data_IF_111533439498
#
_entry.id   IF_111533439498
#
_cell.length_a   1.000
_cell.length_b   1.000
_cell.length_c   1.000
_cell.angle_alpha   90.00
_cell.angle_beta   90.00
_cell.angle_gamma   90.00
#
_symmetry.space_group_name_H-M   'P 1'
#
loop_
_entity.id
_entity.type
_entity.pdbx_description
1 polymer ?
#
# COMPACT_ATOMS: atom_id res chain seq x y z
N UNK A 1 10.87 -14.61 17.05
CA UNK A 1 9.91 -13.88 16.17
C UNK A 1 9.18 -12.94 15.95
N UNK A 2 10.04 -11.19 16.16
CA UNK A 2 9.06 -10.39 17.09
C UNK A 2 9.08 -9.04 15.79
N UNK A 3 10.04 -9.25 14.45
CA UNK A 3 10.75 -8.06 14.11
C UNK A 3 9.96 -7.91 12.44
N UNK A 4 8.77 -8.29 12.86
CA UNK A 4 7.75 -8.41 11.10
C UNK A 4 7.04 -6.42 11.35
N UNK A 5 7.19 -6.55 12.39
CA UNK A 5 5.91 -4.31 12.61
C UNK A 5 6.96 -3.74 12.57
N UNK A 6 8.00 -3.00 12.01
CA UNK A 6 8.21 -1.67 11.33
C UNK A 6 7.29 -1.49 10.80
N UNK A 7 6.23 -0.54 11.45
CA UNK A 7 5.25 -0.38 10.51
C UNK A 7 5.80 0.94 9.55
N UNK A 8 6.20 1.25 8.49
CA UNK A 8 6.55 2.46 7.57
C UNK A 8 5.37 3.56 7.96
N UNK A 9 5.75 4.43 8.10
CA UNK A 9 4.47 5.40 8.72
C UNK A 9 3.34 5.98 7.60
N UNK A 10 3.76 5.22 6.10
CA UNK A 10 2.66 5.16 5.29
C UNK A 10 1.64 4.04 5.11
N UNK A 11 1.80 2.99 5.70
CA UNK A 11 1.24 1.80 5.46
C UNK A 11 0.27 1.87 7.14
N UNK A 12 -1.10 1.34 6.93
CA UNK A 12 -2.10 1.55 8.26
C UNK A 12 -2.63 -0.11 8.16
N UNK A 13 -3.10 -0.59 9.35
CA UNK A 13 -3.03 -1.87 9.48
C UNK A 13 -4.68 -1.49 10.68
N UNK A 14 -5.79 -1.87 10.34
CA UNK A 14 -6.85 -1.89 11.30
C UNK A 14 -7.77 -2.66 11.07
N UNK A 15 -8.09 -3.42 11.59
CA UNK A 15 -9.17 -4.68 12.09
C UNK A 15 -10.55 -4.10 10.97
N UNK A 16 -11.06 -3.22 11.43
CA UNK A 16 -12.16 -2.42 10.69
C UNK A 16 -12.28 -1.69 8.88
N UNK A 17 -10.55 -1.88 9.22
CA UNK A 17 -10.31 -1.46 7.28
C UNK A 17 -9.85 -2.56 6.91
N UNK A 18 -10.62 -3.13 5.45
CA UNK A 18 -10.36 -4.21 4.79
C UNK A 18 -10.18 -5.44 5.77
N UNK A 19 -10.64 -5.64 7.12
CA UNK A 19 -10.11 -6.85 7.60
C UNK A 19 -9.06 -6.94 8.37
N UNK A 20 -8.42 -5.43 8.56
CA UNK A 20 -7.03 -5.75 8.84
C UNK A 20 -5.91 -6.23 8.09
N UNK A 21 -6.04 -6.15 6.52
CA UNK A 21 -5.27 -6.32 5.80
C UNK A 21 -4.41 -4.65 5.79
N UNK A 22 -2.65 -5.02 5.33
CA UNK A 22 -2.11 -3.29 4.99
C UNK A 22 -2.86 -2.84 4.21
N UNK A 23 -2.98 -1.46 4.14
CA UNK A 23 -3.08 -0.63 3.10
C UNK A 23 -2.30 0.76 2.92
N UNK A 24 -2.45 1.46 2.33
CA UNK A 24 -1.59 2.80 1.93
C UNK A 24 -2.56 3.53 2.71
N UNK A 25 -1.66 3.95 4.00
CA UNK A 25 -2.28 5.08 4.94
C UNK A 25 -3.19 6.36 4.44
N UNK A 26 -4.67 6.45 4.83
CA UNK A 26 -5.34 7.71 4.27
C UNK A 26 -6.16 7.07 3.39
N UNK A 27 -5.92 5.41 2.43
CA UNK A 27 -6.46 5.35 1.46
C UNK A 27 -6.91 3.89 1.71
N UNK A 28 -7.63 3.11 1.18
CA UNK A 28 -8.43 1.54 1.25
C UNK A 28 -7.64 0.86 0.41
N UNK A 29 -6.72 1.36 -0.32
CA UNK A 29 -5.65 0.81 -1.52
C UNK A 29 -4.94 0.11 -0.83
N UNK A 30 -4.89 -1.42 -0.82
CA UNK A 30 -4.01 -2.98 -0.27
C UNK A 30 -2.44 -2.40 -0.87
N UNK A 31 -1.83 -3.14 0.20
CA UNK A 31 -0.23 -2.87 -0.36
C UNK A 31 -0.30 -4.03 -1.27
N UNK A 32 -0.41 -4.98 -1.39
CA UNK A 32 -0.34 -6.42 -2.05
C UNK A 32 -1.05 -6.12 -3.35
N UNK A 33 -1.97 -5.17 -3.55
CA UNK A 33 -2.69 -5.05 -4.91
C UNK A 33 -0.97 -3.77 -5.69
N UNK A 34 -0.85 -3.30 -5.10
CA UNK A 34 0.72 -2.19 -5.75
C UNK A 34 1.45 -3.12 -6.23
N UNK A 35 2.07 -3.76 -5.05
CA UNK A 35 3.06 -4.58 -5.11
C UNK A 35 2.93 -5.60 -7.01
N UNK A 36 1.48 -6.34 -6.58
CA UNK A 36 1.09 -6.99 -7.81
C UNK A 36 1.21 -6.09 -8.87
N UNK A 37 0.80 -5.52 -9.14
CA UNK A 37 0.84 -4.02 -10.47
C UNK A 37 2.11 -3.86 -10.91
N UNK A 38 3.41 -3.30 -10.11
CA UNK A 38 4.69 -3.35 -10.10
C UNK A 38 5.26 -4.93 -10.35
N UNK A 39 4.51 -5.50 -10.19
CA UNK A 39 5.31 -6.91 -10.31
C UNK A 39 4.72 -7.49 -12.27
N UNK A 40 3.47 -6.88 -12.55
CA UNK A 40 2.88 -6.94 -13.74
C UNK A 40 3.24 -5.88 -14.48
N UNK A 41 4.36 -4.97 -14.07
CA UNK A 41 4.83 -3.93 -15.18
C UNK A 41 4.57 -3.09 -15.22
N UNK A 42 3.75 -2.66 -14.28
CA UNK A 42 3.42 -1.23 -14.46
C UNK A 42 4.49 -0.01 -13.57
N UNK A 43 4.37 0.78 -14.35
CA UNK A 43 5.90 2.12 -13.88
C UNK A 43 5.07 2.55 -12.36
N UNK A 44 5.95 3.28 -11.42
CA UNK A 44 5.19 3.85 -10.70
C UNK A 44 4.44 5.10 -10.74
N UNK A 45 4.55 5.92 -12.20
CA UNK A 45 3.74 6.71 -12.48
C UNK A 45 2.72 6.46 -13.21
N UNK A 46 2.40 5.40 -13.84
CA UNK A 46 0.70 4.89 -14.02
C UNK A 46 0.20 4.02 -12.74
N UNK A 47 0.99 3.68 -11.80
CA UNK A 47 0.38 3.50 -10.55
C UNK A 47 -0.51 4.77 -9.86
N UNK A 48 0.24 5.39 -9.98
CA UNK A 48 0.44 6.87 -8.81
C UNK A 48 -1.27 7.62 -9.30
N UNK A 49 -1.21 7.49 -11.36
CA UNK A 49 -2.62 8.14 -11.47
C UNK A 49 -3.33 7.13 -11.62
N UNK A 50 -3.74 5.85 -12.11
CA UNK A 50 -4.43 5.12 -11.88
C UNK A 50 -5.11 4.65 -10.22
N UNK A 51 -4.34 5.27 -9.84
CA UNK A 51 -5.18 5.38 -7.92
C UNK A 51 -4.72 6.52 -7.05
N UNK A 52 -4.48 7.64 -8.03
CA UNK A 52 -4.54 9.01 -7.26
C UNK A 52 -3.65 9.11 -5.84
N UNK A 53 -2.13 8.50 -6.34
CA UNK A 53 -1.17 8.11 -5.44
C UNK A 53 -0.03 9.17 -5.44
N UNK A 54 -0.17 9.53 -4.68
CA UNK A 54 1.51 10.72 -4.17
C UNK A 54 2.88 9.72 -3.79
N UNK A 55 3.85 9.84 -4.84
CA UNK A 55 5.13 9.44 -4.42
C UNK A 55 5.92 10.40 -3.47
N UNK A 56 6.42 10.00 -2.06
CA UNK A 56 6.92 10.96 -1.37
C UNK A 56 8.56 10.40 -1.45
N UNK A 57 9.44 11.33 -2.14
CA UNK A 57 10.70 11.38 -1.44
C UNK A 57 11.54 10.64 -0.02
#
# INVERSE_FOLDING_TARGET
>A
MENFMKTNPSISVDPKVRFGKPVIKGTRIPVDLILGKLAGGMTYEEICEEYDLTRKE
#
